data_IF_156576829827
#
_entry.id   IF_156576829827
#
_cell.length_a   1.000
_cell.length_b   1.000
_cell.length_c   1.000
_cell.angle_alpha   90.00
_cell.angle_beta   90.00
_cell.angle_gamma   90.00
#
_symmetry.space_group_name_H-M   'P 1'
#
loop_
_entity.id
_entity.type
_entity.pdbx_description
1 polymer ?
#
# COMPACT_ATOMS: atom_id res chain seq x y z
N UNK A 1 14.21 -21.95 -4.73
CA UNK A 1 15.36 -21.52 -5.56
C UNK A 1 15.38 -19.99 -5.79
N UNK A 2 14.07 -19.64 -6.71
CA UNK A 2 14.71 -18.43 -7.56
C UNK A 2 14.77 -16.67 -6.19
N UNK A 3 13.37 -17.50 -5.92
CA UNK A 3 13.05 -16.46 -4.62
C UNK A 3 14.27 -16.28 -3.17
N UNK A 4 14.46 -17.00 -2.89
CA UNK A 4 15.68 -17.77 -2.15
C UNK A 4 16.94 -16.54 -2.45
N UNK A 5 17.39 -16.86 -3.63
CA UNK A 5 18.42 -16.57 -4.90
C UNK A 5 18.29 -15.02 -4.62
N UNK A 6 16.94 -14.56 -5.12
CA UNK A 6 16.35 -12.88 -4.82
C UNK A 6 17.20 -12.59 -3.67
N UNK A 7 16.36 -13.22 -2.36
CA UNK A 7 16.56 -12.65 -1.20
C UNK A 7 17.76 -12.28 -0.25
N UNK A 8 18.68 -13.58 -0.61
CA UNK A 8 20.18 -12.97 -0.90
C UNK A 8 20.48 -12.16 -1.10
N UNK A 9 20.23 -11.59 -2.78
CA UNK A 9 20.74 -10.19 -2.78
C UNK A 9 20.32 -9.11 -2.66
N UNK A 10 19.09 -9.50 -2.34
CA UNK A 10 17.88 -7.97 -1.71
C UNK A 10 17.14 -8.12 -0.37
N UNK A 11 18.39 -8.02 1.13
CA UNK A 11 17.64 -8.13 2.13
C UNK A 11 16.40 -7.53 2.38
N UNK A 12 15.87 -6.66 1.50
CA UNK A 12 14.60 -6.21 1.62
C UNK A 12 13.59 -6.20 1.24
N UNK A 13 13.97 -7.60 0.07
CA UNK A 13 12.85 -8.84 -0.46
C UNK A 13 12.88 -9.77 0.41
N UNK A 14 11.24 -10.00 0.94
CA UNK A 14 10.78 -10.77 1.90
C UNK A 14 9.63 -11.44 1.62
N UNK A 15 9.85 -12.88 1.49
CA UNK A 15 8.70 -13.99 1.12
C UNK A 15 8.09 -15.14 2.28
N UNK A 16 6.85 -15.41 1.67
CA UNK A 16 6.65 -16.70 2.92
C UNK A 16 5.45 -17.53 1.24
N UNK A 17 5.91 -19.02 1.86
CA UNK A 17 4.95 -19.91 1.32
C UNK A 17 3.14 -19.34 1.59
N UNK A 18 2.70 -19.77 0.65
CA UNK A 18 1.49 -19.09 0.88
C UNK A 18 0.23 -19.90 0.00
N UNK A 19 -1.11 -20.28 0.23
CA UNK A 19 -2.02 -21.34 -0.39
C UNK A 19 -3.15 -20.16 -1.02
N UNK A 20 -3.52 -20.48 -1.89
CA UNK A 20 -5.08 -19.62 -2.25
C UNK A 20 -5.98 -20.61 -2.49
N UNK A 21 -7.43 -20.60 -2.20
CA UNK A 21 -8.25 -21.71 -2.77
C UNK A 21 -8.39 -21.11 -4.39
N UNK A 22 -8.43 -19.84 -4.96
CA UNK A 22 -8.31 -19.61 -6.56
C UNK A 22 -7.52 -19.66 -7.04
N UNK A 23 -6.11 -19.85 -6.66
CA UNK A 23 -4.92 -19.41 -7.48
C UNK A 23 -3.51 -21.16 -7.18
N UNK A 24 -3.96 -21.78 -6.16
CA UNK A 24 -3.50 -22.67 -5.44
C UNK A 24 -2.10 -22.24 -4.75
N UNK A 25 -1.08 -22.89 -4.57
CA UNK A 25 0.42 -22.60 -4.27
C UNK A 25 0.61 -21.29 -4.71
N UNK A 26 1.72 -20.36 -4.14
CA UNK A 26 2.52 -19.34 -4.30
C UNK A 26 3.08 -18.83 -2.91
N UNK A 27 3.38 -17.48 -2.89
CA UNK A 27 3.97 -17.03 -2.23
C UNK A 27 3.32 -15.63 -2.28
N UNK A 28 3.70 -14.52 -0.89
CA UNK A 28 3.43 -13.66 -0.17
C UNK A 28 4.69 -12.96 -0.29
N UNK A 29 4.81 -12.05 -1.18
CA UNK A 29 6.39 -11.49 -1.22
C UNK A 29 6.02 -9.92 -0.51
N UNK A 30 6.82 -9.44 0.58
CA UNK A 30 7.11 -7.98 1.00
C UNK A 30 8.06 -7.07 -0.21
N UNK A 31 7.61 -5.90 -0.46
CA UNK A 31 8.27 -5.34 -1.44
C UNK A 31 8.16 -3.55 -0.49
N UNK A 32 9.63 -3.30 -0.92
CA UNK A 32 9.18 -1.64 -0.56
C UNK A 32 8.57 -0.61 -1.23
N UNK A 33 7.87 -1.03 -2.56
CA UNK A 33 7.16 -0.21 -3.33
C UNK A 33 6.77 -1.05 -4.56
N UNK A 34 6.12 -0.15 -5.15
CA UNK A 34 5.41 -0.97 -6.68
C UNK A 34 7.40 -1.32 -7.77
N UNK A 35 8.03 -0.07 -7.62
CA UNK A 35 8.92 -0.05 -8.47
C UNK A 35 9.87 -1.42 -7.90
N UNK A 36 9.82 -1.65 -6.88
CA UNK A 36 10.62 -2.40 -6.39
C UNK A 36 9.68 -3.99 -6.84
N UNK A 37 8.77 -4.50 -6.37
CA UNK A 37 7.95 -5.59 -6.89
C UNK A 37 8.04 -5.83 -8.31
N UNK A 38 8.31 -4.26 -9.34
CA UNK A 38 8.52 -4.70 -10.93
C UNK A 38 9.84 -4.94 -11.30
N UNK A 39 10.29 -5.08 -10.50
CA UNK A 39 12.14 -5.06 -10.68
C UNK A 39 11.74 -6.41 -10.38
N UNK A 40 11.58 -6.68 -9.09
CA UNK A 40 11.92 -8.29 -8.75
C UNK A 40 11.11 -9.14 -9.54
N UNK A 41 9.48 -9.19 -10.46
CA UNK A 41 8.96 -9.78 -11.15
C UNK A 41 9.83 -9.86 -12.52
N UNK A 42 10.26 -8.46 -13.00
CA UNK A 42 11.36 -8.56 -13.72
C UNK A 42 12.40 -9.82 -14.17
N UNK A 43 12.90 -9.32 -13.06
CA UNK A 43 14.09 -10.48 -12.34
C UNK A 43 13.74 -12.21 -12.50
N UNK A 44 12.54 -12.14 -12.00
CA UNK A 44 11.97 -13.94 -11.68
C UNK A 44 11.23 -14.46 -13.71
N UNK A 45 10.88 -13.49 -14.06
CA UNK A 45 10.81 -14.05 -15.39
C UNK A 45 12.09 -13.94 -16.66
N UNK A 46 12.90 -13.06 -16.05
CA UNK A 46 13.69 -12.78 -17.29
C UNK A 46 15.06 -13.98 -16.91
N UNK A 47 15.40 -14.09 -15.11
CA UNK A 47 16.75 -15.31 -15.09
C UNK A 47 16.15 -16.34 -14.17
N UNK A 48 15.01 -16.47 -14.13
CA UNK A 48 14.46 -17.86 -13.57
C UNK A 48 13.41 -18.47 -14.78
N UNK A 49 12.94 -17.51 -15.86
CA UNK A 49 12.03 -17.88 -17.01
C UNK A 49 10.94 -18.78 -16.12
N UNK A 50 10.37 -17.92 -15.61
CA UNK A 50 8.98 -18.20 -14.71
C UNK A 50 7.72 -17.40 -15.22
N UNK A 51 6.89 -17.91 -15.77
CA UNK A 51 5.63 -17.02 -15.56
C UNK A 51 4.66 -16.46 -14.12
N UNK A 52 4.45 -15.53 -14.10
CA UNK A 52 4.06 -15.27 -12.66
C UNK A 52 2.67 -14.78 -12.85
N UNK A 53 1.57 -15.32 -12.17
CA UNK A 53 0.43 -14.83 -11.64
C UNK A 53 0.80 -13.55 -10.63
N UNK A 54 0.56 -12.39 -10.94
CA UNK A 54 0.59 -11.34 -9.66
C UNK A 54 -0.88 -10.79 -9.31
N UNK A 55 -1.06 -11.17 -7.93
CA UNK A 55 -2.26 -9.99 -7.09
C UNK A 55 -1.93 -8.51 -6.38
N UNK A 56 -3.37 -8.28 -7.27
CA UNK A 56 -2.76 -6.29 -6.70
C UNK A 56 -2.19 -6.15 -5.10
N UNK A 57 -1.11 -5.47 -4.97
CA UNK A 57 -0.56 -5.30 -3.53
C UNK A 57 -1.48 -4.87 -2.55
N UNK A 58 -1.29 -5.60 -0.99
CA UNK A 58 -2.09 -5.19 0.09
C UNK A 58 -1.44 -4.44 1.09
N UNK A 59 -1.76 -4.00 1.86
CA UNK A 59 -1.51 -3.41 3.66
C UNK A 59 -1.76 -4.20 4.27
N UNK A 60 -0.79 -4.03 5.62
CA UNK A 60 -1.09 -4.65 6.66
C UNK A 60 -2.06 -3.61 7.46
N UNK A 61 -3.09 -4.29 7.95
CA UNK A 61 -4.22 -3.59 8.89
C UNK A 61 -3.97 -4.08 10.40
N UNK A 62 -4.76 -3.12 11.27
CA UNK A 62 -4.63 -3.76 12.70
C UNK A 62 -6.18 -3.81 13.35
N UNK A 63 -6.67 -4.79 14.07
CA UNK A 63 -7.59 -4.99 14.61
C UNK A 63 -7.19 -5.14 16.36
N UNK A 64 -8.35 -4.05 17.03
CA UNK A 64 -8.20 -4.23 18.47
C UNK A 64 -9.71 -5.09 18.83
N UNK A 65 -9.38 -6.20 19.61
CA UNK A 65 -10.07 -6.93 19.98
C UNK A 65 -11.07 -6.75 21.24
N UNK A 66 -12.07 -6.92 21.35
CA UNK A 66 -13.24 -6.36 22.59
C UNK A 66 -12.00 -7.15 24.32
N UNK A 67 -10.90 -7.70 23.88
CA UNK A 67 -10.32 -8.02 25.20
C UNK A 67 -8.98 -7.02 24.95
N UNK A 68 -8.80 -6.30 24.48
CA UNK A 68 -8.08 -4.64 23.88
C UNK A 68 -6.15 -5.88 23.47
N UNK A 69 -6.29 -6.89 22.68
CA UNK A 69 -5.66 -7.45 21.83
C UNK A 69 -5.50 -6.66 20.65
N UNK A 70 -4.03 -6.18 20.07
CA UNK A 70 -3.87 -5.74 18.69
C UNK A 70 -3.53 -6.92 17.92
N UNK A 71 -4.07 -7.28 16.65
CA UNK A 71 -3.96 -8.49 16.09
C UNK A 71 -3.38 -7.82 14.87
N UNK A 72 -2.79 -8.09 13.89
CA UNK A 72 -1.98 -7.72 12.70
C UNK A 72 -3.01 -8.42 11.24
N UNK A 73 -3.41 -8.30 10.81
CA UNK A 73 -4.19 -8.16 9.65
C UNK A 73 -3.63 -8.46 8.44
N UNK A 74 -2.84 -9.41 8.02
CA UNK A 74 -2.45 -9.72 6.44
C UNK A 74 -3.42 -9.97 5.47
N UNK A 75 -4.97 -10.68 5.60
CA UNK A 75 -5.45 -11.16 4.61
C UNK A 75 -7.07 -10.85 5.29
N UNK A 76 -7.54 -11.03 4.43
CA UNK A 76 -9.44 -10.55 4.38
C UNK A 76 -9.98 -11.77 5.75
N UNK A 77 -9.50 -12.83 5.37
CA UNK A 77 -9.90 -13.95 6.13
C UNK A 77 -9.77 -14.12 7.70
N UNK A 78 -8.38 -13.49 7.70
CA UNK A 78 -8.04 -13.33 9.20
C UNK A 78 -8.74 -12.48 9.80
N UNK A 79 -10.10 -11.56 9.45
CA UNK A 79 -10.40 -11.02 10.46
C UNK A 79 -11.09 -12.08 11.39
N UNK A 80 -11.46 -11.45 12.24
CA UNK A 80 -12.25 -12.18 13.72
C UNK A 80 -13.86 -11.79 12.93
N UNK A 81 -14.34 -12.89 13.89
CA UNK A 81 -15.66 -12.34 13.73
C UNK A 81 -16.68 -10.86 13.97
N UNK A 82 -17.32 -10.14 13.51
CA UNK A 82 -17.43 -8.61 13.56
C UNK A 82 -17.68 -8.63 15.12
N UNK A 83 -18.34 -9.43 15.86
CA UNK A 83 -18.75 -9.58 17.47
C UNK A 83 -17.62 -9.38 17.78
N UNK A 84 -16.45 -9.83 17.59
CA UNK A 84 -14.96 -9.80 18.37
C UNK A 84 -14.17 -8.69 18.00
N UNK A 85 -14.45 -7.43 16.82
CA UNK A 85 -13.68 -6.63 16.82
C UNK A 85 -14.61 -4.99 17.61
N UNK A 86 -13.42 -4.73 18.28
CA UNK A 86 -13.83 -3.53 19.14
C UNK A 86 -13.58 -1.93 17.94
N UNK A 87 -12.16 -2.23 17.55
CA UNK A 87 -11.56 -1.23 15.93
C UNK A 87 -10.86 -1.39 15.37
N UNK A 88 -10.68 -1.60 14.41
CA UNK A 88 -10.08 -1.76 12.62
C UNK A 88 -8.61 -0.35 12.85
N UNK A 89 -7.86 -0.66 13.11
CA UNK A 89 -6.78 0.38 12.08
C UNK A 89 -6.25 0.05 10.89
N UNK A 90 -6.08 1.57 10.30
CA UNK A 90 -5.25 1.25 9.13
C UNK A 90 -3.49 1.92 9.17
N UNK A 91 -3.20 1.43 8.51
CA UNK A 91 -1.54 2.21 8.35
C UNK A 91 -1.43 3.00 8.02
N UNK A 92 -1.56 4.59 8.46
CA UNK A 92 -1.06 6.22 7.98
C UNK A 92 0.47 6.60 7.58
N UNK A 93 0.51 7.12 6.41
CA UNK A 93 2.01 7.32 6.36
C UNK A 93 2.04 8.91 5.93
N UNK A 94 2.95 9.63 6.46
CA UNK A 94 3.27 11.07 6.74
C UNK A 94 4.02 11.06 4.82
N UNK A 95 3.76 12.03 3.99
CA UNK A 95 3.64 12.16 2.31
C UNK A 95 4.32 13.64 2.34
N UNK A 96 5.06 13.70 2.10
CA UNK A 96 6.25 15.21 1.84
C UNK A 96 6.33 15.33 0.35
N UNK A 97 4.94 16.39 -0.16
CA UNK A 97 5.27 16.70 -1.41
C UNK A 97 6.04 17.77 -1.79
N UNK A 98 6.76 17.83 -3.00
CA UNK A 98 7.27 19.23 -3.24
C UNK A 98 7.29 19.34 -4.76
N UNK A 99 6.76 20.96 -4.77
CA UNK A 99 6.05 21.34 -6.20
C UNK A 99 6.13 22.35 -6.01
N UNK A 100 5.78 22.99 -7.38
CA UNK A 100 6.01 24.17 -8.15
C UNK A 100 4.80 24.47 -7.31
N UNK A 101 4.59 26.01 -7.01
CA UNK A 101 3.66 26.65 -6.68
C UNK A 101 2.31 27.00 -7.13
N UNK A 102 2.58 27.09 -8.62
CA UNK A 102 1.47 26.81 -9.59
C UNK A 102 0.38 25.80 -9.84
N UNK A 103 0.73 24.45 -9.33
CA UNK A 103 0.03 23.19 -8.99
C UNK A 103 0.14 22.60 -7.27
N UNK A 104 -0.14 23.83 -6.90
CA UNK A 104 -0.31 23.40 -4.92
C UNK A 104 -1.93 22.83 -5.39
N UNK A 105 -2.86 23.80 -5.73
CA UNK A 105 -3.88 23.49 -5.28
C UNK A 105 -4.26 22.08 -6.51
N UNK A 106 -3.83 21.96 -7.37
CA UNK A 106 -4.19 20.26 -7.74
C UNK A 106 -3.71 19.02 -7.44
N UNK A 107 -2.74 19.99 -6.51
CA UNK A 107 -2.18 18.71 -5.21
C UNK A 107 -2.43 18.05 -4.15
N UNK A 108 -2.97 19.45 -3.71
CA UNK A 108 -3.95 19.60 -2.48
C UNK A 108 -5.22 18.67 -2.56
N UNK A 109 -6.04 19.10 -4.06
CA UNK A 109 -7.13 18.58 -4.57
C UNK A 109 -6.74 16.91 -4.39
N UNK A 110 -5.58 16.56 -4.67
CA UNK A 110 -5.41 14.89 -5.14
C UNK A 110 -5.54 14.28 -3.88
N UNK A 111 -4.46 14.60 -3.08
CA UNK A 111 -4.12 14.01 -1.39
C UNK A 111 -5.46 14.13 -0.55
N UNK A 112 -6.63 15.03 -0.57
CA UNK A 112 -8.36 15.36 -0.10
C UNK A 112 -9.04 14.19 -1.23
N UNK A 113 -9.00 13.98 -2.18
CA UNK A 113 -9.41 13.00 -3.15
C UNK A 113 -9.33 11.35 -2.21
N UNK A 114 -8.07 11.46 -1.44
CA UNK A 114 -6.99 9.80 -1.23
C UNK A 114 -7.20 10.25 0.75
N UNK A 115 -8.51 10.63 0.43
CA UNK A 115 -8.46 11.03 2.66
C UNK A 115 -7.33 11.79 3.24
N UNK A 116 -6.20 12.04 2.80
CA UNK A 116 -5.51 13.02 2.84
C UNK A 116 -6.01 13.89 4.38
N UNK A 117 -5.14 14.16 5.57
CA UNK A 117 -5.05 15.44 6.30
C UNK A 117 -4.24 15.83 6.23
N UNK A 118 -4.44 17.33 5.57
CA UNK A 118 -2.66 17.86 5.71
C UNK A 118 -2.60 18.17 6.60
N UNK A 119 -1.07 18.50 6.93
CA UNK A 119 -0.57 18.35 8.28
C UNK A 119 0.03 20.02 8.10
N UNK A 120 0.99 20.53 7.01
CA UNK A 120 1.75 21.39 7.03
C UNK A 120 2.09 22.15 5.59
N UNK A 121 2.01 23.16 5.47
CA UNK A 121 2.71 24.04 3.80
C UNK A 121 3.72 24.82 4.27
N UNK A 122 4.75 24.45 3.31
CA UNK A 122 6.06 25.42 3.38
C UNK A 122 6.16 25.60 2.46
N UNK A 123 6.77 26.89 2.22
CA UNK A 123 7.00 27.62 0.87
C UNK A 123 9.07 27.75 0.96
N UNK A 124 9.09 26.57 0.06
CA UNK A 124 10.54 26.37 -0.46
C UNK A 124 11.10 27.75 -1.25
N UNK A 125 11.57 28.88 -1.00
CA UNK A 125 11.55 30.05 -1.75
C UNK A 125 10.11 30.08 -2.38
N UNK A 126 10.59 31.35 -3.71
CA UNK A 126 9.79 31.52 -4.35
C UNK A 126 9.09 31.35 -5.66
N UNK A 127 9.68 29.51 -5.69
CA UNK A 127 8.81 29.23 -6.69
C UNK A 127 8.42 27.61 -6.09
N UNK A 128 8.54 27.40 -5.06
CA UNK A 128 8.32 25.95 -4.67
C UNK A 128 7.66 25.84 -3.76
N UNK A 129 7.17 24.81 -3.51
CA UNK A 129 6.18 24.46 -1.88
C UNK A 129 6.50 22.88 -1.49
N UNK A 130 6.47 22.85 -0.27
CA UNK A 130 6.49 21.16 0.61
C UNK A 130 5.58 21.22 1.19
N UNK A 131 4.46 20.31 0.95
CA UNK A 131 2.57 19.72 1.39
C UNK A 131 3.05 18.69 2.48
N UNK A 132 2.41 18.54 3.19
CA UNK A 132 2.95 17.48 4.28
C UNK A 132 1.22 16.67 4.40
N UNK A 133 1.02 15.78 3.94
CA UNK A 133 -0.26 15.00 4.64
C UNK A 133 -0.30 14.07 4.77
N UNK A 134 -0.83 13.36 5.77
CA UNK A 134 -0.80 12.05 6.50
C UNK A 134 -2.16 11.47 5.70
N UNK A 135 -1.94 10.49 5.11
CA UNK A 135 -2.54 9.43 4.05
C UNK A 135 -3.21 7.84 4.37
N UNK A 136 -3.82 7.68 4.25
CA UNK A 136 -3.82 5.96 4.54
C UNK A 136 -2.77 5.54 4.11
N UNK A 137 -1.63 4.52 3.91
CA UNK A 137 -1.00 3.83 3.00
C UNK A 137 -1.72 3.18 1.86
N UNK A 138 -2.85 2.37 2.30
CA UNK A 138 -3.62 1.85 0.77
C UNK A 138 -3.87 2.98 -0.52
N UNK A 139 -3.74 3.93 -0.24
CA UNK A 139 -4.19 5.77 -0.83
C UNK A 139 -3.20 5.91 -1.93
N UNK A 140 -1.79 5.14 -1.12
CA UNK A 140 -0.46 5.71 -1.55
C UNK A 140 -0.09 4.63 -2.19
N UNK A 141 0.07 3.25 -2.22
CA UNK A 141 0.51 2.39 -2.85
C UNK A 141 -0.14 2.20 -4.27
N UNK A 142 -0.66 2.39 -4.78
CA UNK A 142 -1.47 2.01 -6.26
C UNK A 142 -0.63 3.12 -6.92
N UNK A 143 -1.54 4.55 -6.95
CA UNK A 143 -1.26 5.37 -7.95
C UNK A 143 -0.78 6.49 -7.49
N UNK A 144 -0.55 6.93 -6.62
CA UNK A 144 -0.65 8.27 -5.80
C UNK A 144 1.21 9.15 -6.58
N UNK A 145 1.81 8.48 -6.58
CA UNK A 145 3.03 8.74 -6.84
C UNK A 145 2.69 9.18 -8.17
N UNK A 146 2.34 8.03 -9.53
CA UNK A 146 2.23 8.66 -10.84
C UNK A 146 1.08 9.91 -10.84
N UNK A 147 -0.35 9.88 -10.39
CA UNK A 147 -1.11 10.77 -9.97
C UNK A 147 -0.26 12.55 -9.51
N UNK A 148 0.71 12.21 -8.56
CA UNK A 148 1.31 13.52 -8.30
C UNK A 148 1.75 13.85 -9.56
N UNK A 149 3.26 13.17 -10.63
CA UNK A 149 3.54 13.22 -11.51
C UNK A 149 2.64 13.90 -12.57
N UNK A 150 1.81 13.81 -12.98
CA UNK A 150 0.67 13.29 -13.72
C UNK A 150 0.31 15.60 -14.01
N UNK A 151 -0.48 14.99 -12.66
CA UNK A 151 -1.12 16.63 -12.17
C UNK A 151 -0.03 17.82 -12.08
N UNK A 152 1.18 17.56 -11.81
CA UNK A 152 2.56 18.48 -11.69
C UNK A 152 3.08 18.17 -13.07
N UNK A 153 2.96 17.88 -14.01
CA UNK A 153 3.49 17.51 -15.29
C UNK A 153 5.03 17.50 -15.33
N UNK A 154 5.17 16.32 -13.86
CA UNK A 154 6.48 15.81 -13.98
C UNK A 154 7.60 16.62 -13.13
N UNK A 155 7.08 17.59 -12.78
CA UNK A 155 7.87 18.35 -11.55
C UNK A 155 7.24 17.90 -10.29
N UNK A 156 6.26 17.57 -9.94
CA UNK A 156 6.34 16.80 -8.51
C UNK A 156 6.68 15.79 -8.00
N UNK A 157 7.16 15.45 -6.77
CA UNK A 157 8.24 15.21 -6.05
C UNK A 157 7.24 14.72 -4.52
N UNK A 158 7.17 13.13 -4.22
CA UNK A 158 6.56 12.68 -3.21
C UNK A 158 7.94 11.72 -2.43
N UNK A 159 7.82 12.09 -1.13
CA UNK A 159 8.30 10.85 -0.54
C UNK A 159 7.48 10.45 0.92
N UNK A 160 7.17 9.56 1.54
CA UNK A 160 6.50 8.81 2.59
C UNK A 160 7.24 8.73 3.66
N UNK A 161 6.49 8.43 5.02
CA UNK A 161 7.27 7.62 5.87
C UNK A 161 6.15 7.33 6.54
N UNK A 162 6.49 5.62 7.12
CA UNK A 162 4.88 5.11 8.23
C UNK A 162 5.26 6.13 9.63
N UNK A 163 4.03 5.96 10.00
CA UNK A 163 3.36 7.47 11.21
C UNK A 163 3.16 6.27 12.26
N UNK A 164 2.38 5.37 11.67
CA UNK A 164 1.31 4.24 12.58
C UNK A 164 0.24 3.49 11.80
N UNK A 165 -0.75 3.40 13.29
CA UNK A 165 -1.90 2.89 12.74
C UNK A 165 -3.20 3.82 13.10
N UNK A 166 -4.14 4.11 12.84
CA UNK A 166 -5.18 5.24 13.49
C UNK A 166 -6.22 4.39 13.36
N UNK A 167 -7.18 4.52 14.03
CA UNK A 167 -8.68 4.14 13.90
C UNK A 167 -9.49 4.03 12.50
N UNK A 168 -10.00 3.78 11.96
CA UNK A 168 -10.92 3.41 10.84
C UNK A 168 -12.24 2.66 10.18
N UNK A 169 -13.11 3.19 9.99
CA UNK A 169 -14.39 2.90 9.26
C UNK A 169 -13.75 1.85 8.71
N UNK A 170 -14.04 0.73 8.65
CA UNK A 170 -13.55 -0.58 8.06
C UNK A 170 -14.53 -1.56 8.17
N UNK A 171 -14.57 -2.17 7.00
CA UNK A 171 -15.39 -3.54 6.65
C UNK A 171 -14.86 -4.49 5.85
N UNK A 172 -15.01 -5.64 6.10
CA UNK A 172 -14.07 -6.74 5.29
C UNK A 172 -15.76 -6.86 4.20
N UNK A 173 -15.08 -6.99 2.75
CA UNK A 173 -15.58 -7.06 1.72
C UNK A 173 -15.21 -8.06 0.93
N UNK A 174 -16.27 -9.20 0.67
CA UNK A 174 -16.14 -10.14 0.15
C UNK A 174 -17.22 -10.53 -1.26
N UNK A 175 -15.86 -11.11 -1.88
CA UNK A 175 -16.88 -11.19 -3.68
C UNK A 175 -17.30 -12.43 -3.77
N UNK A 176 -18.30 -12.60 -3.97
CA UNK A 176 -18.87 -13.69 -4.40
C UNK A 176 -19.09 -13.99 -6.38
N UNK A 177 -18.32 -15.22 -6.70
CA UNK A 177 -18.70 -15.44 -7.98
C UNK A 177 -19.24 -17.00 -7.95
N UNK A 178 -20.56 -16.79 -8.74
CA UNK A 178 -21.89 -17.77 -9.11
C UNK A 178 -22.03 -18.18 -7.49
N UNK A 179 -22.13 -17.04 -6.38
CA UNK A 179 -22.60 -17.86 -5.49
C UNK A 179 -21.35 -18.19 -4.27
N UNK A 180 -20.12 -18.57 -4.81
CA UNK A 180 -18.57 -19.16 -4.54
C UNK A 180 -18.01 -17.81 -3.65
N UNK A 181 -17.50 -17.82 -2.80
CA UNK A 181 -16.36 -16.50 -2.06
C UNK A 181 -15.34 -17.06 -2.76
N UNK A 182 -14.62 -15.62 -3.96
CA UNK A 182 -13.04 -15.82 -4.18
C UNK A 182 -12.54 -14.82 -3.45
N UNK A 183 -11.15 -15.39 -2.92
CA UNK A 183 -9.95 -15.20 -2.22
C UNK A 183 -8.77 -14.53 -2.74
N UNK A 184 -8.78 -14.68 -3.84
CA UNK A 184 -8.08 -13.66 -4.62
C UNK A 184 -8.22 -12.69 -5.63
N UNK A 185 -9.56 -12.45 -4.94
CA UNK A 185 -9.83 -10.71 -5.48
C UNK A 185 -9.92 -9.98 -4.15
#
# INVERSE_FOLDING_TARGET
DALERLAVNDPSFEFEPETSDALGFGFRCGFLGLLHMEIIQQRLENEADIDLVQTAPNVTYEIVNKRGETISIHKPQDVPDPGDVEEFRQPIVRCNVIVPTDFIGAVMKLCQERRGIQQSQEYLGAQRAMITYDIPLAEVVYDLHDKIKSCTRGYGTLDYEMVGYEPADLCRLDIMVNGKRVDAL
#
